data_IF_383772314357
#
_entry.id   IF_383772314357
#
_cell.length_a   1.000
_cell.length_b   1.000
_cell.length_c   1.000
_cell.angle_alpha   90.00
_cell.angle_beta   90.00
_cell.angle_gamma   90.00
#
_symmetry.space_group_name_H-M   'P 1'
#
loop_
_entity.id
_entity.type
_entity.pdbx_description
1 polymer ?
#
# COMPACT_ATOMS: atom_id res chain seq x y z
N UNK A 1 -6.08 11.27 4.15
CA UNK A 1 -6.23 10.21 5.13
C UNK A 1 -6.11 9.09 5.04
N UNK A 2 -6.12 7.91 6.05
CA UNK A 2 -5.61 6.76 6.08
C UNK A 2 -6.88 5.50 4.92
N UNK A 3 -5.83 5.26 3.83
CA UNK A 3 -7.04 4.00 2.94
C UNK A 3 -5.97 2.65 3.10
N UNK A 4 -6.82 2.08 2.40
CA UNK A 4 -6.11 0.67 1.61
C UNK A 4 -5.85 0.91 0.93
N UNK A 5 -4.86 -0.30 0.19
CA UNK A 5 -3.72 -0.38 -0.66
C UNK A 5 -3.43 -2.03 -0.87
N UNK A 6 -3.52 -2.18 -2.04
CA UNK A 6 -3.06 -3.66 -2.97
C UNK A 6 -1.84 -3.60 -3.43
N UNK A 7 -0.90 -4.68 -3.34
CA UNK A 7 0.36 -4.58 -3.89
C UNK A 7 -0.26 -5.75 -5.04
N UNK A 8 -0.58 -4.75 -6.33
CA UNK A 8 -0.31 -6.09 -7.34
C UNK A 8 0.79 -6.14 -7.90
N UNK A 9 2.34 -6.23 -7.99
CA UNK A 9 3.08 -6.34 -8.62
C UNK A 9 4.36 -5.99 -7.88
N UNK A 10 5.30 -7.03 -7.41
CA UNK A 10 6.49 -6.23 -6.68
C UNK A 10 7.81 -6.51 -7.35
N UNK A 11 8.30 -5.46 -8.81
CA UNK A 11 9.04 -5.89 -9.28
C UNK A 11 10.85 -5.65 -8.02
N UNK A 12 11.76 -5.65 -9.20
CA UNK A 12 13.26 -5.75 -8.35
C UNK A 12 13.59 -4.76 -7.41
N UNK A 13 13.13 -3.13 -7.70
CA UNK A 13 13.72 -1.93 -7.14
C UNK A 13 11.83 -1.20 -7.04
N UNK A 14 10.72 -1.53 -8.31
CA UNK A 14 9.76 -0.66 -7.88
C UNK A 14 8.65 -2.04 -7.72
N UNK A 15 7.53 -1.28 -6.91
CA UNK A 15 6.43 -2.36 -6.82
C UNK A 15 5.04 -1.26 -7.04
N UNK A 16 4.07 -2.02 -7.64
CA UNK A 16 2.59 -1.66 -7.95
C UNK A 16 1.87 -1.45 -7.42
N UNK A 17 1.18 0.05 -6.53
CA UNK A 17 0.43 -0.61 -5.60
C UNK A 17 -0.91 0.63 -6.04
N UNK A 18 -2.13 -0.65 -5.75
CA UNK A 18 -3.50 -0.20 -6.14
C UNK A 18 -3.66 0.71 -4.84
N UNK A 19 -4.46 1.99 -5.31
CA UNK A 19 -5.47 2.31 -3.74
C UNK A 19 -7.13 2.51 -4.96
N UNK A 20 -7.60 1.71 -4.04
CA UNK A 20 -9.01 1.55 -4.57
C UNK A 20 -10.29 2.80 -3.97
N UNK A 21 -9.92 3.30 -3.28
CA UNK A 21 -10.65 4.71 -2.74
C UNK A 21 -10.27 5.94 -3.16
N UNK A 22 -9.77 6.12 -4.42
CA UNK A 22 -9.15 7.05 -5.13
C UNK A 22 -9.98 8.23 -5.46
N UNK A 23 -9.96 9.25 -5.74
CA UNK A 23 -11.43 9.98 -5.98
C UNK A 23 -12.39 9.92 -7.53
N UNK A 24 -11.77 9.26 -8.20
CA UNK A 24 -12.44 8.42 -9.65
C UNK A 24 -12.54 6.68 -9.76
N UNK A 25 -12.31 6.23 -8.24
CA UNK A 25 -12.17 4.83 -8.66
C UNK A 25 -11.17 4.26 -8.25
N UNK A 26 -9.76 4.26 -8.98
CA UNK A 26 -8.47 3.82 -8.88
C UNK A 26 -7.49 4.35 -9.31
N UNK A 27 -6.89 4.44 -8.35
CA UNK A 27 -4.73 4.80 -8.63
C UNK A 27 -3.76 3.57 -8.41
N UNK A 28 -2.74 4.21 -9.20
CA UNK A 28 -1.89 3.01 -9.35
C UNK A 28 -0.35 3.77 -9.08
N UNK A 29 -0.20 3.30 -7.72
CA UNK A 29 1.00 4.11 -7.51
C UNK A 29 2.26 3.14 -7.60
N UNK A 30 3.73 4.06 -7.84
CA UNK A 30 4.93 3.25 -7.65
C UNK A 30 5.38 3.64 -6.77
N UNK A 31 5.92 2.40 -6.06
CA UNK A 31 6.98 2.66 -4.61
C UNK A 31 7.98 1.68 -4.23
N UNK A 32 9.10 2.18 -3.70
CA UNK A 32 9.93 1.28 -3.57
C UNK A 32 9.83 0.00 -2.93
N UNK A 33 9.88 -0.91 -3.42
CA UNK A 33 10.01 -2.18 -3.51
C UNK A 33 10.46 -2.70 -1.78
N UNK A 34 11.97 -2.00 -1.39
CA UNK A 34 12.32 -2.35 -0.06
C UNK A 34 11.40 -1.91 1.01
N UNK A 35 11.11 -0.84 1.23
CA UNK A 35 9.88 0.03 1.88
C UNK A 35 9.36 -1.12 2.01
N UNK A 36 8.28 -1.51 1.10
CA UNK A 36 7.18 -2.28 1.48
C UNK A 36 7.75 -4.09 2.25
N UNK A 37 8.72 -4.61 1.68
CA UNK A 37 9.23 -5.51 2.49
C UNK A 37 9.81 -5.24 3.48
N UNK A 38 10.53 -4.02 3.93
CA UNK A 38 10.58 -3.61 5.81
C UNK A 38 9.81 -3.07 5.94
N UNK A 39 8.60 -2.64 5.60
CA UNK A 39 7.35 -2.82 7.05
C UNK A 39 6.71 -4.22 6.72
N UNK A 40 6.47 -5.07 5.49
CA UNK A 40 5.79 -5.73 5.40
C UNK A 40 6.84 -7.22 6.44
N UNK A 41 7.85 -7.01 6.77
CA UNK A 41 8.69 -8.21 7.08
C UNK A 41 8.71 -9.54 6.16
N UNK A 42 8.26 -8.89 5.00
CA UNK A 42 8.07 -10.05 3.67
C UNK A 42 9.03 -10.41 2.96
N UNK A 43 9.21 -11.45 2.02
CA UNK A 43 10.10 -11.31 1.00
C UNK A 43 9.61 -10.64 -0.31
N UNK A 44 10.07 -10.18 -1.21
CA UNK A 44 9.77 -9.44 -2.29
C UNK A 44 8.68 -10.39 -3.24
N UNK A 45 8.87 -11.55 -3.33
CA UNK A 45 8.14 -12.38 -3.64
C UNK A 45 6.78 -12.66 -3.21
N UNK A 46 6.72 -12.58 -2.52
CA UNK A 46 5.50 -12.80 -0.90
C UNK A 46 4.50 -11.54 -1.40
N UNK A 47 5.19 -10.46 -1.58
CA UNK A 47 4.15 -8.48 -1.51
C UNK A 47 3.08 -8.77 -1.93
N UNK A 48 3.27 -9.67 -3.31
CA UNK A 48 2.13 -9.11 -4.48
C UNK A 48 0.74 -9.63 -3.42
N UNK A 49 -0.58 -9.11 -4.01
CA UNK A 49 -1.54 -10.08 -3.18
C UNK A 49 -1.39 -9.35 -1.59
N UNK A 50 -0.18 -8.55 -1.09
CA UNK A 50 -0.76 -8.32 0.20
C UNK A 50 -1.34 -6.77 0.29
N UNK A 51 -2.33 -6.86 1.48
CA UNK A 51 -2.67 -5.10 1.65
C UNK A 51 -1.82 -4.26 2.35
N UNK A 52 -2.21 -3.17 2.42
CA UNK A 52 -1.32 -2.19 3.27
C UNK A 52 -2.20 -1.16 3.25
N UNK A 53 -2.01 -0.46 4.87
CA UNK A 53 -2.54 0.90 5.00
C UNK A 53 -1.95 2.02 4.74
N UNK A 54 -2.12 3.09 3.95
CA UNK A 54 -0.79 4.24 3.08
C UNK A 54 -2.08 5.56 3.61
N UNK A 55 -1.75 6.59 4.21
CA UNK A 55 -2.19 7.95 4.11
C UNK A 55 -1.99 8.80 2.80
N UNK A 56 -2.75 8.95 2.33
CA UNK A 56 -3.23 9.63 1.21
C UNK A 56 -3.79 10.35 0.83
N UNK A 57 -3.95 11.79 -0.07
CA UNK A 57 -4.74 12.69 -0.16
C UNK A 57 -5.82 12.15 -1.24
N UNK A 58 -7.31 11.45 -0.57
CA UNK A 58 -7.95 10.73 -2.24
C UNK A 58 -8.66 11.77 -2.59
N UNK A 59 -8.28 13.06 -2.33
CA UNK A 59 -8.70 13.98 -3.64
C UNK A 59 -8.17 14.35 -4.52
N UNK A 60 -6.81 13.78 -4.53
CA UNK A 60 -5.90 14.32 -5.03
C UNK A 60 -6.17 14.04 -6.51
N UNK A 61 -5.47 14.47 -7.63
CA UNK A 61 -5.76 14.17 -9.08
C UNK A 61 -4.76 13.47 -9.41
N UNK A 62 -3.80 13.49 -8.83
CA UNK A 62 -2.37 13.40 -8.63
C UNK A 62 -1.98 12.16 -8.00
N UNK A 63 -0.83 11.13 -8.29
CA UNK A 63 -0.46 9.67 -7.88
C UNK A 63 0.76 10.19 -6.53
N UNK A 64 0.82 11.54 -6.89
CA UNK A 64 2.07 12.36 -5.88
C UNK A 64 1.60 12.53 -4.66
N UNK A 65 0.82 12.94 -4.47
CA UNK A 65 -0.25 12.97 -2.95
C UNK A 65 -0.22 12.07 -2.27
N UNK A 66 0.12 10.64 -2.71
CA UNK A 66 0.24 9.42 -1.52
C UNK A 66 1.70 9.65 -1.19
N UNK A 67 1.89 9.67 0.67
CA UNK A 67 2.81 9.44 1.11
C UNK A 67 4.35 8.01 1.01
N UNK A 68 5.25 8.19 0.33
CA UNK A 68 5.76 7.08 0.04
C UNK A 68 6.27 6.46 1.26
N UNK A 69 6.11 6.93 2.84
CA UNK A 69 7.40 6.78 3.71
C UNK A 69 5.69 6.16 5.13
N UNK A 70 4.73 6.21 4.76
CA UNK A 70 3.59 5.92 5.32
C UNK A 70 2.91 4.79 5.53
N UNK A 71 3.31 3.73 4.41
CA UNK A 71 3.14 2.44 4.36
C UNK A 71 3.01 1.99 5.71
N UNK A 72 2.13 0.73 6.38
CA UNK A 72 1.78 -0.06 7.78
C UNK A 72 1.21 -0.97 6.99
N UNK A 73 1.38 -2.41 7.44
CA UNK A 73 0.61 -3.62 7.69
C UNK A 73 -0.75 -3.34 8.15
N UNK A 74 -2.02 -3.71 7.33
CA UNK A 74 -3.40 -3.48 8.09
C UNK A 74 -3.26 -4.24 9.90
N UNK A 75 -3.59 -3.03 10.68
CA UNK A 75 -3.32 -3.51 11.64
C UNK A 75 -4.34 -4.83 12.06
N UNK A 76 -3.29 -5.99 12.18
CA UNK A 76 -3.90 -7.33 12.68
C UNK A 76 -4.82 -6.86 13.60
N UNK A 77 -6.27 -7.08 13.50
CA UNK A 77 -7.36 -7.10 14.23
C UNK A 77 -6.82 -8.56 15.42
N UNK A 78 -6.23 -8.41 15.91
CA UNK A 78 -6.00 -9.38 17.24
C UNK A 78 -7.42 -10.27 17.73
N UNK A 79 -7.56 -11.62 18.05
CA UNK A 79 -8.64 -11.75 18.05
C UNK A 79 -9.60 -11.08 18.94
N UNK A 80 -10.94 -11.57 18.50
CA UNK A 80 -12.29 -11.44 19.46
C UNK A 80 -12.15 -12.28 20.36
N UNK A 81 -12.03 -11.97 21.07
CA UNK A 81 -11.90 -12.66 22.59
C UNK A 81 -13.37 -12.39 22.74
N UNK A 82 -14.01 -14.08 22.67
CA UNK A 82 -15.73 -14.09 22.89
C UNK A 82 -15.97 -14.53 24.10
#
# INVERSE_FOLDING_TARGET
>A
MRTRALVVHAGQITAQVVLPAWMHGQVTVTVDTEDLVAVAGLSRQDLTGTEFSVVADLSAITDTDVNPHAWQLPATSGPIAA
#
